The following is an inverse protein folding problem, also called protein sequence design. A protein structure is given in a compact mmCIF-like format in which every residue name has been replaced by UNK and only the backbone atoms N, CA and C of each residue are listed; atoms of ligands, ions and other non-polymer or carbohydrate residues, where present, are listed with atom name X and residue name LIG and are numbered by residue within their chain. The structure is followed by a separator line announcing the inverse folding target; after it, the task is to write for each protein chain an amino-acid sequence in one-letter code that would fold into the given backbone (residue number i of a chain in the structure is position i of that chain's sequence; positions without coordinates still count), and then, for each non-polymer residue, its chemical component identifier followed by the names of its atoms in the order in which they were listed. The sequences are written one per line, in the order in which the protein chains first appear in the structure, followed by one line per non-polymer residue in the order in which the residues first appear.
data_IF_968122691911
#
_entry.id   IF_968122691911
#
_cell.length_a   1.000
_cell.length_b   1.000
_cell.length_c   1.000
_cell.angle_alpha   90.00
_cell.angle_beta   90.00
_cell.angle_gamma   90.00
#
_symmetry.space_group_name_H-M   'P 1'
#
loop_
_entity.id
_entity.type
_entity.pdbx_description
1 polymer ?
#
# COMPACT_ATOMS: atom_id res chain seq x y z
N UNK A 1 -10.39 -8.48 0.53
CA UNK A 1 -9.48 -7.13 0.42
C UNK A 1 -7.98 -7.89 -0.04
N UNK A 2 -7.53 -7.45 -0.62
CA UNK A 2 -6.17 -8.16 -1.32
C UNK A 2 -5.13 -7.37 -0.72
N UNK A 3 -4.72 -6.41 -0.18
CA UNK A 3 -4.13 -5.43 0.69
C UNK A 3 -3.56 -6.20 1.94
N UNK A 4 -2.63 -5.83 2.50
CA UNK A 4 -2.36 -6.46 4.02
C UNK A 4 -2.56 -5.29 4.69
N UNK A 5 -2.25 -5.22 6.02
CA UNK A 5 -2.71 -4.10 7.23
C UNK A 5 -1.57 -3.02 7.29
N UNK A 6 -0.46 -3.40 6.75
CA UNK A 6 0.27 -3.17 6.69
C UNK A 6 0.73 -1.93 5.39
N UNK A 7 0.49 -2.64 4.16
CA UNK A 7 0.12 -2.41 2.78
C UNK A 7 -0.86 -1.24 2.59
N UNK A 8 -2.15 -1.88 3.41
CA UNK A 8 -2.85 -0.71 3.44
C UNK A 8 -2.69 0.94 3.71
N UNK A 9 -1.83 0.27 5.10
CA UNK A 9 -1.54 1.46 5.64
C UNK A 9 -0.58 2.75 5.28
N UNK A 10 0.20 2.03 4.80
CA UNK A 10 1.56 2.88 4.04
C UNK A 10 0.86 3.96 2.84
N UNK A 11 0.02 2.76 1.94
CA UNK A 11 -0.77 3.66 0.92
C UNK A 11 -1.48 4.49 1.35
N UNK A 12 -2.53 4.53 2.07
CA UNK A 12 -3.18 5.53 2.95
C UNK A 12 -2.64 6.63 3.30
N UNK A 13 -1.95 6.43 4.04
CA UNK A 13 -0.40 7.79 4.47
C UNK A 13 0.30 8.22 3.87
N UNK A 14 1.01 7.57 2.98
CA UNK A 14 1.67 8.18 1.92
C UNK A 14 0.97 8.81 0.66
N UNK A 15 0.29 8.09 0.10
CA UNK A 15 -0.23 8.42 -1.23
C UNK A 15 -1.65 9.06 -1.41
N UNK A 16 -2.40 8.54 -0.10
CA UNK A 16 -3.92 9.27 -0.13
C UNK A 16 -3.66 10.70 0.97
N UNK A 17 -2.97 10.56 1.74
CA UNK A 17 -2.56 11.84 2.46
C UNK A 17 -1.72 12.81 2.12
N UNK A 18 -0.79 12.32 1.22
CA UNK A 18 0.03 13.08 0.59
C UNK A 18 1.25 12.90 2.10
N UNK A 19 1.18 12.70 3.14
CA UNK A 19 2.45 12.54 3.79
C UNK A 19 3.70 11.88 3.66
N UNK A 20 4.95 12.60 4.33
CA UNK A 20 6.20 12.67 3.21
C UNK A 20 6.84 10.90 4.20
N UNK A 21 7.78 10.68 3.48
CA UNK A 21 8.18 9.33 4.06
C UNK A 21 8.76 9.30 5.43
N UNK A 22 9.51 10.52 5.81
CA UNK A 22 8.89 10.60 7.04
C UNK A 22 8.45 10.57 8.05
N UNK A 23 7.27 11.44 7.62
CA UNK A 23 5.83 11.38 8.29
C UNK A 23 5.27 10.06 8.43
N UNK A 24 5.12 9.33 7.49
CA UNK A 24 5.02 7.86 7.17
C UNK A 24 5.80 7.10 8.40
N UNK A 25 7.21 6.79 8.11
CA UNK A 25 7.03 6.56 9.45
C UNK A 25 7.23 6.66 10.49
N UNK A 26 7.16 7.53 11.05
CA UNK A 26 6.88 8.21 12.31
C UNK A 26 5.45 7.45 12.20
N UNK A 27 4.04 8.00 11.78
CA UNK A 27 2.93 7.54 12.16
C UNK A 27 2.86 5.71 12.17
N UNK A 28 3.82 4.96 10.97
CA UNK A 28 3.70 3.24 11.82
C UNK A 28 4.32 3.11 12.67
N UNK A 29 5.69 4.08 12.93
CA UNK A 29 6.05 3.33 14.39
C UNK A 29 4.78 3.23 15.42
N UNK A 30 4.41 4.97 15.42
CA UNK A 30 3.23 5.05 16.39
C UNK A 30 2.24 4.00 16.20
N UNK A 31 1.46 3.60 15.55
CA UNK A 31 0.70 2.65 14.92
C UNK A 31 0.88 1.04 15.60
N UNK A 32 2.44 0.95 15.29
CA UNK A 32 3.13 -0.42 15.61
C UNK A 32 3.28 -0.87 16.77
N UNK A 33 3.69 0.30 17.61
CA UNK A 33 4.39 0.62 18.95
C UNK A 33 5.73 0.10 18.56
N UNK A 34 7.02 0.19 20.18
CA UNK A 34 7.72 0.09 20.19
C UNK A 34 8.39 -0.97 19.85
N UNK A 35 9.23 -0.95 19.06
CA UNK A 35 10.27 -1.86 18.71
C UNK A 35 9.95 -2.16 17.01
N UNK A 36 8.54 -1.52 16.27
CA UNK A 36 7.97 -2.11 15.08
C UNK A 36 8.62 -1.22 14.11
N UNK A 37 9.34 0.03 14.68
CA UNK A 37 9.65 1.11 13.51
C UNK A 37 10.49 0.07 12.42
N UNK A 38 10.05 0.62 11.20
CA UNK A 38 10.45 0.55 10.08
C UNK A 38 11.25 1.54 8.64
N UNK A 39 12.36 1.29 8.45
CA UNK A 39 12.70 1.95 7.55
C UNK A 39 12.27 2.59 6.31
N UNK A 40 12.74 3.85 5.64
CA UNK A 40 11.96 4.03 4.65
C UNK A 40 12.35 3.25 3.27
N UNK A 41 13.24 2.69 3.52
CA UNK A 41 13.39 1.58 2.22
C UNK A 41 12.56 0.38 2.29
N UNK A 42 12.18 -0.18 4.15
CA UNK A 42 11.13 -1.01 4.02
C UNK A 42 9.49 -0.40 3.42
N UNK A 43 9.60 0.43 3.98
CA UNK A 43 8.39 0.89 3.45
C UNK A 43 8.19 1.06 2.21
N UNK A 44 8.86 1.65 1.53
CA UNK A 44 8.95 2.39 0.21
C UNK A 44 8.78 0.18 -0.45
N UNK A 45 9.45 -0.64 0.07
CA UNK A 45 8.77 -2.62 -0.40
C UNK A 45 7.66 -2.84 0.12
N UNK A 46 6.92 -2.32 0.94
CA UNK A 46 5.91 -2.05 1.44
C UNK A 46 4.72 -1.63 0.43
N UNK A 47 4.71 -0.17 0.01
CA UNK A 47 4.46 0.34 -0.54
C UNK A 47 4.11 -0.54 -2.31
N UNK A 48 5.45 -0.72 -3.14
CA UNK A 48 5.70 -1.34 -4.32
C UNK A 48 4.85 -2.45 -4.10
N UNK A 49 4.89 -3.58 -3.11
CA UNK A 49 4.06 -4.86 -3.34
C UNK A 49 2.33 -4.28 -2.90
N UNK A 50 2.30 -3.13 -3.01
CA UNK A 50 0.65 -2.97 -2.79
C UNK A 50 0.30 -2.84 -4.03
N UNK A 51 1.26 -1.57 -4.48
CA UNK A 51 1.17 -1.34 -5.97
C UNK A 51 0.97 -1.77 -6.91
N UNK A 52 1.82 -3.43 -6.90
CA UNK A 52 1.72 -4.74 -7.59
C UNK A 52 0.25 -4.54 -7.72
N UNK A 53 0.00 -4.86 -6.45
CA UNK A 53 -1.57 -6.21 -6.08
C UNK A 53 -2.80 -5.36 -6.76
N UNK A 54 -2.69 -3.96 -6.57
CA UNK A 54 -3.60 -3.21 -7.41
C UNK A 54 -3.60 -3.06 -8.24
N UNK A 55 -2.49 -3.17 -8.99
CA UNK A 55 -1.99 -2.89 -10.73
C UNK A 55 -3.12 -4.10 -11.47
N UNK A 56 -2.20 -5.55 -10.77
CA UNK A 56 -3.06 -6.43 -11.01
C UNK A 56 -4.49 -7.11 -10.97
N UNK A 57 -4.97 -6.20 -9.67
CA UNK A 57 -6.44 -6.62 -9.39
C UNK A 57 -7.53 -5.91 -9.88
N UNK A 58 -6.54 -4.53 -11.19
CA UNK A 58 -7.38 -3.80 -11.87
C UNK A 58 -7.37 -4.04 -13.03
N UNK A 59 -6.24 -4.68 -13.93
CA UNK A 59 -5.83 -5.41 -14.85
C UNK A 59 -7.20 -6.71 -15.05
N UNK A 60 -6.91 -7.33 -14.22
CA UNK A 60 -7.98 -8.81 -13.95
C UNK A 60 -9.30 -8.31 -14.41
N UNK A 61 -9.85 -7.08 -13.24
CA UNK A 61 -11.26 -6.85 -13.50
C UNK A 61 -11.48 -6.04 -14.68
N UNK A 62 -10.61 -5.39 -15.25
CA UNK A 62 -10.80 -4.38 -16.61
C UNK A 62 -10.84 -5.78 -17.88
N UNK A 63 -10.18 -7.30 -17.53
CA UNK A 63 -10.39 -8.27 -18.48
C UNK A 63 -11.25 -8.35 -18.55
N UNK A 64 -12.33 -9.22 -17.28
CA UNK A 64 -13.16 -9.61 -16.75
C UNK A 64 -14.27 -8.67 -17.97
N UNK A 65 -14.33 -7.43 -17.58
CA UNK A 65 -15.60 -6.69 -18.04
C UNK A 65 -15.82 -6.63 -19.64
N UNK A 66 -14.05 -6.87 -19.80
CA UNK A 66 -14.06 -6.51 -21.40
C UNK A 66 -14.17 -8.11 -21.86
N UNK A 67 -14.46 -8.96 -21.91
CA UNK A 67 -14.61 -10.68 -22.18
C UNK A 67 -16.02 -10.78 -22.00
N UNK A 68 -16.40 -9.88 -20.56
CA UNK A 68 -18.12 -9.89 -20.62
C UNK A 68 -18.41 -9.87 -21.34
N UNK A 69 -18.46 -8.58 -22.27
CA UNK A 69 -19.27 -8.19 -22.82
C UNK A 69 -19.38 -8.62 -24.00
N UNK A 70 -18.44 -9.17 -24.43
CA UNK A 70 -18.45 -10.25 -26.03
C UNK A 70 -18.88 -11.40 -25.69
#
# INVERSE_FOLDING_TARGET
NILSRNERFVIETHLVYHHTWSETMMFFAEKSGPGCERSERTLKRIQSSALKKMVNFINLSALKEYFHET
#
